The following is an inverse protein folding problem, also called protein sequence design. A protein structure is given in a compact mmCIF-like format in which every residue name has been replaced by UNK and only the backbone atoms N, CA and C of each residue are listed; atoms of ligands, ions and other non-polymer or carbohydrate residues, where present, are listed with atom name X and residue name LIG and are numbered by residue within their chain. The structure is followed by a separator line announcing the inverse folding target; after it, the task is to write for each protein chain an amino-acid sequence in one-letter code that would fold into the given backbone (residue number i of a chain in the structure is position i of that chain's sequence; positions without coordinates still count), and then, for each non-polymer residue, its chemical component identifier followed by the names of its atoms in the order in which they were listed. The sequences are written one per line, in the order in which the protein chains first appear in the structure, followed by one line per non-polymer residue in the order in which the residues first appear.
data_IF_252430679371
#
_entry.id   IF_252430679371
#
_cell.length_a   1.000
_cell.length_b   1.000
_cell.length_c   1.000
_cell.angle_alpha   90.00
_cell.angle_beta   90.00
_cell.angle_gamma   90.00
#
_symmetry.space_group_name_H-M   'P 1'
#
loop_
_entity.id
_entity.type
_entity.pdbx_description
1 polymer ?
#
# COMPACT_ATOMS: atom_id res chain seq x y z
N UNK A 1 -24.67 -16.33 19.81
CA UNK A 1 -24.98 -15.22 18.98
C UNK A 1 -25.26 -14.88 18.23
N UNK A 2 -26.59 -14.58 17.90
CA UNK A 2 -26.77 -14.30 15.90
C UNK A 2 -25.81 -13.30 15.53
N UNK A 3 -25.25 -13.23 14.62
CA UNK A 3 -24.61 -12.52 13.70
C UNK A 3 -26.16 -11.47 13.15
N UNK A 4 -26.09 -10.37 13.51
CA UNK A 4 -27.11 -9.21 12.88
C UNK A 4 -27.60 -9.10 11.80
N UNK A 5 -28.11 -9.80 10.94
CA UNK A 5 -28.60 -9.87 9.55
C UNK A 5 -28.00 -8.57 8.64
N UNK A 6 -28.52 -7.72 9.56
CA UNK A 6 -28.27 -6.03 9.39
C UNK A 6 -27.08 -5.29 9.07
N UNK A 7 -25.59 -6.25 9.67
CA UNK A 7 -24.41 -5.82 9.46
C UNK A 7 -23.87 -6.08 7.72
N UNK A 8 -24.59 -6.80 6.93
CA UNK A 8 -23.68 -7.22 6.10
C UNK A 8 -24.90 -6.43 4.62
N UNK A 9 -25.90 -5.45 5.08
CA UNK A 9 -26.03 -5.01 4.09
C UNK A 9 -26.10 -3.25 3.38
N UNK A 10 -24.44 -3.30 4.15
CA UNK A 10 -24.12 -1.81 3.67
C UNK A 10 -22.85 -2.08 2.76
N UNK A 11 -21.88 -3.18 2.93
CA UNK A 11 -20.48 -3.59 2.52
C UNK A 11 -20.70 -4.07 1.07
N UNK A 12 -19.99 -2.95 -0.18
CA UNK A 12 -19.87 -3.50 -1.22
C UNK A 12 -19.41 -5.03 -1.70
N UNK A 13 -19.56 -4.95 -2.81
CA UNK A 13 -18.66 -6.47 -3.74
C UNK A 13 -17.39 -6.08 -3.74
N UNK A 14 -15.88 -6.59 -3.60
CA UNK A 14 -15.08 -6.17 -3.69
C UNK A 14 -14.84 -5.45 -5.26
N UNK A 15 -15.25 -5.81 -6.15
CA UNK A 15 -15.04 -5.32 -7.53
C UNK A 15 -15.76 -4.24 -7.30
N UNK A 16 -16.93 -3.19 -6.71
CA UNK A 16 -17.26 -1.88 -6.31
C UNK A 16 -16.34 -1.64 -5.73
N UNK A 17 -16.04 -2.15 -4.48
CA UNK A 17 -14.45 -0.64 -3.85
C UNK A 17 -13.81 -0.84 -5.24
N UNK A 18 -12.99 -1.85 -6.17
CA UNK A 18 -12.07 -1.65 -7.16
C UNK A 18 -12.51 -0.91 -7.96
N UNK A 19 -13.73 -1.07 -8.76
CA UNK A 19 -14.41 0.48 -9.74
C UNK A 19 -13.92 1.47 -8.90
N UNK A 20 -14.59 2.07 -7.58
CA UNK A 20 -14.69 3.00 -7.24
C UNK A 20 -13.25 3.70 -6.88
N UNK A 21 -12.15 2.86 -6.62
CA UNK A 21 -11.14 3.34 -6.60
C UNK A 21 -9.96 3.25 -7.74
N UNK A 22 -10.37 2.79 -8.72
CA UNK A 22 -10.11 2.96 -10.18
C UNK A 22 -10.53 4.21 -10.72
N UNK A 23 -11.31 4.49 -10.47
CA UNK A 23 -11.94 5.85 -11.12
C UNK A 23 -11.73 7.17 -10.22
N UNK A 24 -11.14 7.08 -9.19
CA UNK A 24 -11.01 8.05 -8.22
C UNK A 24 -9.21 8.05 -8.34
N UNK A 25 -8.07 7.14 -8.78
CA UNK A 25 -6.70 7.16 -8.98
C UNK A 25 -6.75 7.44 -10.17
N UNK A 26 -7.34 7.17 -11.44
CA UNK A 26 -8.04 7.93 -12.56
C UNK A 26 -8.01 9.65 -12.64
N UNK A 27 -8.55 9.95 -11.73
CA UNK A 27 -9.09 11.45 -11.62
C UNK A 27 -7.87 11.95 -10.97
N UNK A 28 -6.76 11.11 -10.10
CA UNK A 28 -5.72 11.56 -9.59
C UNK A 28 -4.33 12.20 -10.57
N UNK A 29 -4.61 13.58 -10.29
CA UNK A 29 -3.56 14.02 -11.35
C UNK A 29 -2.01 14.75 -10.45
N UNK A 30 -0.93 14.07 -10.53
CA UNK A 30 0.22 14.76 -9.90
C UNK A 30 0.92 16.07 -10.53
N UNK A 31 1.58 16.91 -9.62
CA UNK A 31 1.75 17.52 -10.53
C UNK A 31 2.84 17.57 -11.72
N UNK A 32 2.76 18.73 -12.86
CA UNK A 32 3.06 18.65 -14.05
C UNK A 32 4.33 18.60 -13.89
N UNK A 33 5.25 19.74 -13.38
CA UNK A 33 6.04 20.39 -13.45
C UNK A 33 7.47 20.11 -11.77
N UNK A 34 8.69 19.79 -12.18
CA UNK A 34 9.31 19.17 -13.16
C UNK A 34 9.09 18.25 -14.18
N UNK A 35 8.58 18.30 -16.03
CA UNK A 35 8.21 17.32 -16.35
C UNK A 35 8.71 16.05 -16.12
N UNK A 36 10.22 15.66 -16.86
CA UNK A 36 10.66 14.27 -16.37
C UNK A 36 10.73 13.79 -14.75
N UNK A 37 10.33 14.62 -13.71
CA UNK A 37 9.95 14.12 -12.53
C UNK A 37 8.87 13.37 -12.62
N UNK A 38 7.48 13.70 -13.04
CA UNK A 38 5.71 13.51 -12.47
C UNK A 38 5.79 12.80 -13.53
N UNK A 39 6.03 12.90 -15.30
CA UNK A 39 5.96 11.81 -16.05
C UNK A 39 6.11 10.54 -15.66
N UNK A 40 7.16 9.99 -15.35
CA UNK A 40 7.37 8.93 -14.80
C UNK A 40 6.42 8.33 -13.57
N UNK A 41 6.01 8.85 -12.98
CA UNK A 41 5.22 8.69 -11.70
C UNK A 41 3.79 8.02 -11.93
N UNK A 42 3.44 9.36 -13.25
CA UNK A 42 1.88 9.20 -13.76
C UNK A 42 1.99 7.59 -14.86
N UNK A 43 3.24 7.42 -15.20
CA UNK A 43 3.32 6.35 -16.05
C UNK A 43 3.17 4.96 -15.39
N UNK A 44 3.85 5.04 -13.96
CA UNK A 44 3.96 4.06 -13.35
C UNK A 44 2.40 3.76 -12.32
N UNK A 45 2.09 4.99 -11.95
CA UNK A 45 0.61 4.85 -11.52
C UNK A 45 -0.44 3.99 -12.63
N UNK A 46 -0.32 4.34 -14.00
CA UNK A 46 -1.24 4.11 -14.86
C UNK A 46 -1.52 2.47 -15.24
N UNK A 47 0.16 1.78 -14.94
CA UNK A 47 0.48 0.36 -14.84
C UNK A 47 -1.22 -0.47 -13.95
N UNK A 48 -1.03 -1.50 -14.78
CA UNK A 48 -2.24 -2.35 -14.49
C UNK A 48 -1.66 -2.84 -13.17
N UNK A 49 -2.93 -3.65 -12.43
CA UNK A 49 -2.59 -4.13 -11.01
C UNK A 49 -3.83 -4.88 -10.35
N UNK A 50 -3.75 -5.70 -9.38
CA UNK A 50 -4.48 -6.18 -8.74
C UNK A 50 -5.41 -5.11 -7.52
N UNK A 51 -4.52 -3.69 -7.32
CA UNK A 51 -4.90 -3.06 -6.37
C UNK A 51 -5.82 -3.74 -4.94
N UNK A 52 -5.22 -4.48 -4.07
CA UNK A 52 -5.46 -5.30 -3.16
C UNK A 52 -5.29 -4.41 -2.27
N UNK A 53 -4.52 -3.64 -1.94
CA UNK A 53 -4.24 -2.39 -0.59
C UNK A 53 -5.74 -1.72 -0.80
N UNK A 54 -5.52 -0.69 -1.43
CA UNK A 54 -6.65 -0.05 -1.55
C UNK A 54 -7.97 -0.36 -1.29
N UNK A 55 -8.07 -1.60 -1.96
CA UNK A 55 -9.15 -1.91 -1.64
C UNK A 55 -10.04 -2.29 -0.54
N UNK A 56 -8.36 -3.16 0.52
CA UNK A 56 -8.75 -3.29 1.91
C UNK A 56 -8.76 -2.45 2.80
N UNK A 57 -8.36 -1.04 2.45
CA UNK A 57 -8.50 0.10 3.04
C UNK A 57 -9.93 0.69 2.60
N UNK A 58 -10.48 0.65 1.74
CA UNK A 58 -12.30 1.14 1.54
C UNK A 58 -13.09 0.07 2.40
N UNK A 59 -12.83 -1.04 2.32
CA UNK A 59 -13.57 -2.29 2.72
C UNK A 59 -13.50 -2.26 4.27
N UNK A 60 -12.16 -2.39 4.58
CA UNK A 60 -12.02 -1.79 6.10
C UNK A 60 -12.56 -0.23 6.99
N UNK A 61 -12.73 0.50 6.59
CA UNK A 61 -13.51 1.60 6.28
C UNK A 61 -15.33 1.60 6.55
N UNK A 62 -15.60 0.51 5.57
CA UNK A 62 -16.83 0.27 5.64
C UNK A 62 -17.46 -0.73 6.64
N UNK A 63 -16.50 -1.60 7.13
CA UNK A 63 -16.62 -2.69 8.21
C UNK A 63 -16.73 -2.12 9.20
N UNK A 64 -16.84 -1.27 9.65
CA UNK A 64 -16.38 -0.35 10.63
C UNK A 64 -17.35 0.52 10.93
N UNK A 65 -18.36 0.57 10.06
CA UNK A 65 -19.54 1.46 9.92
C UNK A 65 -18.71 3.00 9.10
N UNK A 66 -17.86 3.34 8.65
CA UNK A 66 -17.59 4.60 7.91
C UNK A 66 -18.15 4.68 6.45
N UNK A 67 -18.30 5.90 5.95
CA UNK A 67 -18.53 6.04 4.90
C UNK A 67 -16.92 5.47 3.58
N UNK A 68 -16.32 5.16 3.03
CA UNK A 68 -15.34 4.13 2.43
C UNK A 68 -15.09 5.73 1.41
N UNK A 69 -15.86 6.34 1.32
CA UNK A 69 -15.25 7.49 0.13
C UNK A 69 -14.76 8.32 1.28
N UNK A 70 -14.85 8.56 1.91
CA UNK A 70 -13.56 9.34 2.99
C UNK A 70 -12.76 8.82 3.19
N UNK A 71 -11.76 7.41 3.26
CA UNK A 71 -11.13 6.63 2.93
C UNK A 71 -10.19 6.90 2.21
N UNK A 72 -10.68 7.54 0.80
CA UNK A 72 -10.03 7.39 -0.87
C UNK A 72 -8.72 7.77 -1.01
N UNK A 73 -8.28 9.11 -0.11
CA UNK A 73 -7.57 9.63 0.31
C UNK A 73 -6.24 8.48 0.96
N UNK A 74 -6.50 8.24 2.06
CA UNK A 74 -5.77 7.00 2.75
C UNK A 74 -5.67 5.71 1.54
N UNK A 75 -6.48 5.21 0.83
CA UNK A 75 -6.10 4.17 0.05
C UNK A 75 -5.64 4.50 -1.00
N UNK A 76 -5.50 5.73 -1.42
CA UNK A 76 -4.54 6.37 -2.98
C UNK A 76 -3.38 6.43 -2.21
N UNK A 77 -2.94 6.96 -1.06
CA UNK A 77 -2.00 7.42 -0.48
C UNK A 77 -0.88 5.80 -0.17
N UNK A 78 -1.94 4.50 0.30
CA UNK A 78 -0.82 3.15 0.19
C UNK A 78 -0.22 2.62 -1.01
N UNK A 79 -1.26 3.14 -2.20
CA UNK A 79 -1.52 2.38 -3.61
C UNK A 79 0.35 3.06 -3.97
N UNK A 80 0.20 4.70 -3.73
CA UNK A 80 1.13 5.65 -4.39
C UNK A 80 2.58 4.92 -3.43
N UNK A 81 2.22 4.74 -1.66
CA UNK A 81 3.53 4.06 -1.47
C UNK A 81 4.36 2.89 -1.44
N UNK A 82 2.88 1.92 -1.99
CA UNK A 82 3.77 0.71 -2.77
C UNK A 82 4.09 1.04 -4.18
N UNK A 83 3.56 1.78 -5.05
CA UNK A 83 4.16 2.37 -6.61
C UNK A 83 5.56 2.58 -6.08
N UNK A 84 5.87 3.60 -4.84
CA UNK A 84 7.06 4.21 -4.80
C UNK A 84 8.12 2.71 -4.38
N UNK A 85 7.63 1.69 -3.46
CA UNK A 85 8.67 0.63 -3.03
C UNK A 85 8.94 -0.48 -4.38
N UNK A 86 8.16 -0.47 -4.92
CA UNK A 86 8.31 -1.26 -6.44
C UNK A 86 9.30 -0.64 -7.34
N UNK A 87 9.14 0.99 -7.94
CA UNK A 87 10.13 1.58 -8.80
C UNK A 87 11.39 1.68 -7.81
N UNK A 88 11.78 1.17 -6.72
CA UNK A 88 13.13 1.35 -5.66
C UNK A 88 13.41 -0.04 -5.89
N UNK A 89 12.11 -0.89 -5.58
CA UNK A 89 12.66 -2.19 -5.60
C UNK A 89 13.25 -2.95 -7.30
N UNK A 90 12.45 -2.43 -8.39
CA UNK A 90 12.92 -2.70 -9.73
C UNK A 90 14.40 -2.19 -9.86
N UNK A 91 14.71 -1.04 -9.33
CA UNK A 91 15.92 -0.55 -9.24
C UNK A 91 17.34 -1.56 -9.13
N UNK A 92 16.99 -2.23 -7.46
CA UNK A 92 17.58 -2.77 -6.98
C UNK A 92 17.57 -4.34 -7.58
N UNK A 93 16.80 -4.84 -8.11
CA UNK A 93 16.65 -6.10 -9.22
C UNK A 93 17.08 -5.74 -10.38
N UNK A 94 17.67 -4.70 -10.94
CA UNK A 94 17.70 -4.31 -12.04
C UNK A 94 16.81 -4.82 -13.38
N UNK A 95 15.94 -4.93 -12.56
CA UNK A 95 14.19 -5.45 -13.52
C UNK A 95 14.00 -4.97 -14.70
N UNK A 96 14.12 -5.85 -16.22
CA UNK A 96 13.92 -4.66 -17.20
C UNK A 96 12.35 -4.66 -17.41
N UNK A 97 11.46 -5.15 -16.47
CA UNK A 97 10.23 -5.11 -16.82
C UNK A 97 9.20 -4.92 -15.46
N UNK A 98 8.06 -4.30 -15.69
CA UNK A 98 7.32 -4.63 -14.44
C UNK A 98 5.70 -4.97 -15.14
N UNK A 99 4.80 -5.67 -14.92
CA UNK A 99 3.52 -5.92 -15.39
C UNK A 99 3.40 -5.87 -16.79
N UNK A 100 4.83 -6.13 -17.15
CA UNK A 100 4.65 -6.64 -19.10
C UNK A 100 5.50 -5.26 -19.76
N UNK A 101 5.47 -4.09 -18.94
CA UNK A 101 6.11 -2.40 -19.24
C UNK A 101 7.34 -2.82 -18.40
N UNK A 102 8.16 -1.80 -19.43
CA UNK A 102 9.60 -0.97 -18.88
C UNK A 102 9.36 -0.69 -17.57
N UNK A 103 10.42 -0.87 -16.62
CA UNK A 103 10.58 -0.02 -15.66
C UNK A 103 11.09 0.88 -15.67
N UNK A 104 10.88 2.34 -14.19
CA UNK A 104 11.36 3.55 -15.07
C UNK A 104 12.72 3.35 -15.32
N UNK A 105 13.26 3.06 -14.51
CA UNK A 105 15.24 2.90 -14.42
C UNK A 105 15.58 2.40 -16.31
N UNK A 106 14.67 1.49 -17.00
CA UNK A 106 14.57 1.21 -17.90
C UNK A 106 14.21 2.02 -19.20
N UNK A 107 12.91 2.85 -19.17
CA UNK A 107 12.50 3.63 -19.92
C UNK A 107 12.92 5.10 -19.46
N UNK A 108 13.61 5.36 -18.60
CA UNK A 108 14.44 7.04 -19.00
C UNK A 108 15.06 6.40 -18.39
N UNK A 109 15.67 6.91 -16.72
CA UNK A 109 16.74 6.57 -16.13
C UNK A 109 17.71 5.98 -14.89
N UNK A 110 18.54 6.10 -14.35
CA UNK A 110 18.24 5.85 -12.78
C UNK A 110 18.17 6.93 -12.02
N UNK A 111 18.75 7.58 -12.21
CA UNK A 111 18.53 9.04 -11.63
C UNK A 111 16.60 9.37 -11.67
N UNK A 112 16.20 9.40 -12.31
CA UNK A 112 15.01 9.62 -12.43
C UNK A 112 14.16 9.19 -12.22
N UNK A 113 13.82 7.68 -11.89
CA UNK A 113 14.01 6.49 -10.82
C UNK A 113 13.90 6.72 -9.80
N UNK A 114 15.27 6.86 -8.84
CA UNK A 114 14.95 7.28 -7.91
C UNK A 114 13.99 8.36 -7.64
N UNK A 115 14.92 9.79 -7.83
CA UNK A 115 13.51 10.81 -7.74
C UNK A 115 12.69 10.50 -7.92
N UNK A 116 11.78 9.84 -8.98
CA UNK A 116 10.27 9.88 -8.94
C UNK A 116 9.83 8.66 -7.84
N UNK A 117 10.46 7.58 -7.09
CA UNK A 117 10.89 7.15 -6.40
C UNK A 117 10.02 7.93 -4.99
N UNK A 118 11.55 8.43 -4.62
CA UNK A 118 11.74 9.63 -3.81
C UNK A 118 10.30 10.49 -3.78
N UNK A 119 9.92 11.03 -4.87
CA UNK A 119 8.83 12.43 -4.34
C UNK A 119 7.28 11.08 -4.41
N UNK A 120 7.26 10.55 -4.62
CA UNK A 120 5.84 9.53 -5.14
C UNK A 120 5.47 8.87 -3.38
N UNK A 121 6.82 8.94 -2.54
CA UNK A 121 6.77 8.72 -1.13
C UNK A 121 6.11 9.97 -0.41
N UNK A 122 6.59 11.26 -1.00
CA UNK A 122 6.01 12.53 0.02
C UNK A 122 4.90 13.01 -0.39
N UNK A 123 4.70 12.50 -1.63
CA UNK A 123 2.84 12.76 -2.39
C UNK A 123 1.71 11.52 -1.78
N UNK A 124 2.40 10.34 -1.34
CA UNK A 124 1.54 9.70 -0.23
C UNK A 124 1.44 10.34 1.26
N UNK A 125 2.21 11.07 1.54
CA UNK A 125 2.22 11.99 3.08
C UNK A 125 1.04 12.74 2.92
N UNK A 126 1.44 13.62 1.57
CA UNK A 126 0.42 14.71 1.35
C UNK A 126 -0.81 14.42 1.41
N UNK A 127 -1.12 13.19 0.38
CA UNK A 127 -2.39 12.73 0.78
C UNK A 127 -3.53 12.38 1.90
N UNK A 128 -2.80 12.50 3.05
CA UNK A 128 -2.97 12.26 4.91
C UNK A 128 -3.07 14.38 5.39
N UNK A 129 -2.80 14.71 4.54
CA UNK A 129 -3.23 16.42 4.54
C UNK A 129 -4.91 17.11 4.55
N UNK A 130 -5.38 15.86 3.45
CA UNK A 130 -6.57 15.78 3.39
C UNK A 130 -8.06 15.76 4.72
N UNK A 131 -7.05 15.32 5.52
CA UNK A 131 -8.07 14.89 6.92
C UNK A 131 -7.49 15.86 7.76
N UNK A 132 -8.87 15.60 9.18
CA UNK A 132 -9.06 16.13 10.22
C UNK A 132 -7.40 15.91 10.95
N UNK A 133 -6.71 17.00 11.89
CA UNK A 133 -5.86 16.99 12.64
C UNK A 133 -5.80 15.42 13.52
N UNK A 134 -6.61 14.71 14.37
CA UNK A 134 -6.70 13.56 14.49
C UNK A 134 -6.36 12.38 13.74
N UNK A 135 -6.85 12.57 12.60
CA UNK A 135 -6.75 11.56 11.21
C UNK A 135 -5.59 11.61 11.13
N UNK A 136 -5.38 12.49 10.67
CA UNK A 136 -3.98 12.94 9.97
C UNK A 136 -2.62 12.49 10.92
N UNK A 137 -2.64 12.81 11.96
CA UNK A 137 -1.77 12.61 12.92
C UNK A 137 -1.24 11.05 13.32
N UNK A 138 -2.91 10.20 13.24
CA UNK A 138 -3.03 8.38 13.52
C UNK A 138 -2.29 8.18 12.05
N UNK A 139 -2.61 8.55 10.84
CA UNK A 139 -2.28 8.20 9.35
C UNK A 139 -0.86 8.09 9.39
N UNK A 140 -0.48 9.45 9.66
CA UNK A 140 1.37 9.88 9.51
C UNK A 140 1.77 8.70 10.20
N UNK A 141 1.68 8.83 11.69
CA UNK A 141 2.66 8.02 12.93
C UNK A 141 2.28 6.28 12.48
N UNK A 142 1.28 5.71 11.68
CA UNK A 142 1.38 4.63 11.17
C UNK A 142 2.16 4.17 9.89
N UNK A 143 2.03 5.32 8.78
CA UNK A 143 2.77 5.07 7.85
C UNK A 143 3.74 5.25 8.32
N UNK A 144 4.63 5.92 8.91
CA UNK A 144 6.33 6.35 8.98
C UNK A 144 7.00 5.39 9.58
N UNK A 145 5.85 4.59 10.40
CA UNK A 145 6.18 3.62 11.07
C UNK A 145 6.45 2.07 10.15
N UNK A 146 4.98 1.59 9.55
CA UNK A 146 5.61 0.76 8.15
C UNK A 146 6.20 1.29 6.94
N UNK A 147 6.29 2.48 6.92
CA UNK A 147 7.72 2.52 5.87
C UNK A 147 9.04 2.42 6.18
N UNK A 148 9.34 2.38 7.28
CA UNK A 148 10.25 1.74 7.98
C UNK A 148 10.37 0.44 8.10
N UNK A 149 9.15 -0.30 8.72
CA UNK A 149 9.14 -1.94 8.58
C UNK A 149 9.26 -2.62 7.34
N UNK A 150 8.96 -1.76 5.92
CA UNK A 150 8.60 -2.23 4.49
C UNK A 150 10.57 -2.01 4.11
N UNK A 151 11.16 -0.89 4.63
CA UNK A 151 12.67 -0.88 4.03
C UNK A 151 13.21 -1.77 5.08
N UNK A 152 13.12 -2.38 6.17
CA UNK A 152 13.73 -3.43 6.87
C UNK A 152 13.22 -4.38 6.07
N UNK A 153 12.32 -5.02 5.87
CA UNK A 153 11.97 -6.47 5.42
C UNK A 153 12.51 -6.00 3.85
N UNK A 154 12.66 -5.14 3.21
CA UNK A 154 13.81 -5.48 1.84
C UNK A 154 14.89 -5.20 2.06
N UNK A 155 15.61 -4.57 3.01
CA UNK A 155 17.28 -4.70 3.44
C UNK A 155 17.19 -6.34 3.74
N UNK A 156 16.40 -7.14 4.59
CA UNK A 156 16.30 -8.66 5.21
C UNK A 156 16.59 -9.52 3.22
N UNK A 157 15.27 -9.30 2.54
CA UNK A 157 15.41 -9.97 1.13
C UNK A 157 16.48 -9.98 0.59
N UNK A 158 17.00 -8.34 0.31
CA UNK A 158 18.55 -8.18 -0.30
C UNK A 158 19.52 -9.21 0.50
N UNK A 159 19.30 -9.07 1.55
CA UNK A 159 21.10 -10.21 2.62
C UNK A 159 20.77 -11.11 2.51
N UNK A 160 19.60 -11.86 2.36
CA UNK A 160 19.05 -13.48 2.43
C UNK A 160 19.35 -13.41 1.19
N UNK A 161 19.35 -13.12 0.25
CA UNK A 161 19.00 -13.60 -1.53
C UNK A 161 20.96 -14.28 -1.61
N UNK A 162 21.51 -13.79 -0.86
CA UNK A 162 22.98 -13.64 -0.35
C UNK A 162 23.62 -15.05 0.43
N UNK A 163 22.48 -15.78 0.97
CA UNK A 163 22.42 -16.47 1.49
C UNK A 163 22.47 -17.96 1.31
N UNK A 164 22.95 -18.86 1.52
CA UNK A 164 22.94 -20.68 0.84
C UNK A 164 21.78 -21.30 1.65
N UNK A 165 21.39 -20.92 3.06
CA UNK A 165 20.23 -21.43 3.41
C UNK A 165 19.41 -20.70 4.51
N UNK A 166 18.48 -20.67 4.46
CA UNK A 166 17.60 -19.86 5.42
C UNK A 166 16.72 -20.67 6.22
N UNK A 167 16.49 -20.14 7.54
CA UNK A 167 15.43 -21.21 8.03
C UNK A 167 14.05 -20.46 8.20
N UNK A 168 13.02 -20.91 7.93
CA UNK A 168 11.61 -20.38 7.92
C UNK A 168 11.30 -19.41 8.47
N UNK A 169 11.73 -19.37 10.14
CA UNK A 169 11.77 -17.93 11.06
C UNK A 169 12.04 -16.95 10.38
N UNK A 170 13.56 -16.80 9.60
CA UNK A 170 13.86 -15.69 8.61
C UNK A 170 12.95 -15.24 7.96
N UNK A 171 13.06 -16.22 6.96
CA UNK A 171 11.73 -16.21 5.93
C UNK A 171 10.70 -15.50 6.27
N UNK A 172 9.73 -16.10 7.24
CA UNK A 172 8.57 -15.58 7.93
C UNK A 172 8.83 -14.03 8.27
N UNK A 173 9.80 -13.77 9.25
CA UNK A 173 9.90 -12.60 9.48
C UNK A 173 10.28 -11.18 8.31
N UNK A 174 10.81 -12.04 7.41
CA UNK A 174 11.42 -10.57 6.23
C UNK A 174 10.02 -10.32 5.32
N UNK A 175 9.32 -11.51 4.86
CA UNK A 175 8.01 -11.69 4.35
C UNK A 175 6.75 -10.82 5.13
N UNK A 176 6.69 -11.20 6.72
CA UNK A 176 5.98 -9.91 7.68
C UNK A 176 6.43 -8.24 6.93
N UNK A 177 7.43 -8.35 7.41
CA UNK A 177 8.28 -7.04 7.17
C UNK A 177 7.88 -6.40 5.72
N UNK A 178 8.56 -7.16 4.62
CA UNK A 178 7.95 -6.59 3.40
C UNK A 178 6.99 -6.44 2.98
N UNK A 179 5.74 -7.43 2.86
CA UNK A 179 4.53 -7.10 2.27
C UNK A 179 4.16 -7.15 3.80
N UNK A 180 3.46 -7.78 4.60
CA UNK A 180 2.22 -8.00 5.54
C UNK A 180 2.18 -6.72 6.22
N UNK A 181 2.84 -6.46 6.83
CA UNK A 181 2.84 -4.72 7.11
C UNK A 181 2.50 -3.94 6.87
N UNK A 182 2.70 -3.66 5.43
CA UNK A 182 1.58 -2.71 4.80
C UNK A 182 0.37 -2.93 4.41
N UNK A 183 -0.07 -4.75 4.33
CA UNK A 183 -1.58 -5.17 4.26
C UNK A 183 -2.22 -4.71 5.57
N UNK A 184 -1.60 -4.94 6.74
CA UNK A 184 -1.97 -4.75 7.54
C UNK A 184 -2.37 -2.78 8.04
N UNK A 185 -1.39 -2.29 7.84
CA UNK A 185 -1.26 -0.58 7.83
C UNK A 185 -2.74 -0.12 7.11
N UNK A 186 -3.13 -0.89 5.54
CA UNK A 186 -3.98 -0.81 4.62
C UNK A 186 -5.47 -0.85 5.00
N UNK A 187 -5.63 -1.87 6.00
CA UNK A 187 -6.70 -2.14 6.54
C UNK A 187 -7.25 -1.38 7.87
N UNK A 188 -5.53 -1.18 8.49
CA UNK A 188 -6.01 -0.24 9.80
C UNK A 188 -6.45 1.07 9.64
N UNK A 189 -5.57 1.78 8.04
CA UNK A 189 -6.20 2.87 7.67
C UNK A 189 -7.33 2.97 7.38
N UNK A 190 -8.11 2.44 7.05
CA UNK A 190 -9.72 2.30 7.21
C UNK A 190 -10.37 2.53 8.37
N UNK A 191 -9.98 1.53 9.24
CA UNK A 191 -10.63 1.67 10.40
C UNK A 191 -10.14 3.05 10.97
N UNK A 192 -8.93 3.25 11.29
CA UNK A 192 -8.96 5.30 11.74
C UNK A 192 -9.48 5.68 11.05
N UNK A 193 -9.85 6.20 9.62
CA UNK A 193 -10.64 6.89 8.94
C UNK A 193 -12.06 6.85 9.34
N UNK A 194 -12.71 5.64 9.66
CA UNK A 194 -13.86 5.00 10.04
C UNK A 194 -14.08 5.21 11.61
N UNK A 195 -13.09 5.85 12.73
CA UNK A 195 -13.18 6.42 13.79
C UNK A 195 -13.45 5.10 14.76
N UNK A 196 -12.89 4.10 14.23
CA UNK A 196 -12.95 2.70 15.38
C UNK A 196 -12.46 2.95 16.20
N UNK A 197 -12.86 1.70 17.17
CA UNK A 197 -12.24 2.04 19.01
C UNK A 197 -10.46 1.71 18.26
N UNK A 198 -9.99 1.73 19.59
CA UNK A 198 -8.10 1.58 19.17
C UNK A 198 -7.98 -0.39 19.38
N UNK A 199 -9.28 -0.80 19.95
CA UNK A 199 -8.59 -2.32 19.85
C UNK A 199 -9.41 -2.75 18.58
N UNK A 200 -10.39 -2.21 18.18
CA UNK A 200 -11.17 -2.74 16.38
C UNK A 200 -9.82 -2.74 15.27
N UNK A 201 -9.23 -1.21 15.60
CA UNK A 201 -7.90 -1.00 14.76
C UNK A 201 -6.85 -2.13 14.85
N UNK A 202 -6.66 -2.11 16.13
CA UNK A 202 -5.15 -2.97 16.48
C UNK A 202 -5.51 -4.56 15.59
N UNK A 203 -6.77 -5.09 16.18
CA UNK A 203 -7.17 -5.99 15.92
C UNK A 203 -7.49 -6.29 13.91
N UNK A 204 -7.63 -5.22 13.31
CA UNK A 204 -7.49 -5.33 11.88
C UNK A 204 -6.36 -5.55 11.25
N UNK A 205 -5.75 -4.30 12.23
CA UNK A 205 -4.02 -4.86 12.05
C UNK A 205 -3.49 -6.07 11.94
N UNK A 206 -3.58 -6.88 12.70
CA UNK A 206 -3.15 -7.69 12.92
C UNK A 206 -4.04 -9.31 12.04
N UNK A 207 -4.93 -8.59 11.55
CA UNK A 207 -5.57 -9.76 10.82
C UNK A 207 -5.15 -9.58 9.27
N UNK A 208 -5.05 -7.98 9.21
CA UNK A 208 -4.55 -7.98 8.19
C UNK A 208 -3.03 -8.64 7.82
N UNK A 209 -1.77 -8.33 8.51
CA UNK A 209 -0.94 -8.67 8.79
C UNK A 209 -1.21 -10.23 8.26
N UNK A 210 -1.62 -10.87 8.85
CA UNK A 210 -1.84 -12.50 8.91
C UNK A 210 -2.09 -12.88 7.16
N UNK A 211 -3.11 -12.41 7.02
CA UNK A 211 -3.62 -12.13 5.54
C UNK A 211 -2.23 -11.95 4.19
N UNK A 212 -1.54 -11.14 5.15
CA UNK A 212 -0.19 -10.73 4.07
C UNK A 212 0.79 -11.75 4.07
N UNK A 213 0.92 -12.17 5.33
CA UNK A 213 2.09 -13.53 5.22
C UNK A 213 1.59 -14.66 4.18
N UNK A 214 -0.18 -14.86 4.97
CA UNK A 214 -0.36 -16.11 3.76
C UNK A 214 -0.12 -16.11 2.53
N UNK A 215 -1.21 -14.57 2.46
CA UNK A 215 -0.69 -14.21 0.97
C UNK A 215 0.76 -14.47 0.05
N UNK A 216 1.73 -14.22 0.92
CA UNK A 216 2.83 -14.22 0.39
C UNK A 216 3.26 -15.48 0.00
N UNK A 217 3.10 -16.59 0.79
CA UNK A 217 3.33 -17.80 1.45
C UNK A 217 2.94 -18.21 0.03
N UNK A 218 1.91 -17.93 -0.30
CA UNK A 218 0.97 -18.52 -1.45
C UNK A 218 1.63 -17.89 -2.86
N UNK A 219 2.22 -16.94 -3.64
CA UNK A 219 2.58 -16.56 -4.14
C UNK A 219 3.79 -17.09 -4.57
N UNK A 220 4.59 -17.61 -3.35
CA UNK A 220 6.35 -18.16 -3.20
C UNK A 220 6.33 -19.92 -3.40
N UNK A 221 5.30 -20.17 -3.41
CA UNK A 221 4.77 -21.89 -3.91
C UNK A 221 3.55 -21.99 -4.83
#
# INVERSE_FOLDING_TARGET
PFLDKHYFCHVLQIQQYREEFEKYLNAYTPPKTPHNLYKPVSYFLALEGKRIRPILTLLSCDLFNGNYKDSLDAALAVEVFHNFSLVHDDIMDEAPLRRGNQTVHQKWDLSTAILSGDVMLILAYQLFENYNENIFVALAKLFSKTAVEVCEGQQLDIDFSKLNDINSAKYLSMIELKTAVLIGASMKMGAIVAKASDNEQENIYEFGKNLGIAFQIQDDF
#
